data_IF_733776302259
#
_entry.id   IF_733776302259
#
_cell.length_a   1.000
_cell.length_b   1.000
_cell.length_c   1.000
_cell.angle_alpha   90.00
_cell.angle_beta   90.00
_cell.angle_gamma   90.00
#
_symmetry.space_group_name_H-M   'P 1'
#
loop_
_entity.id
_entity.type
_entity.pdbx_description
1 polymer ?
#
# COMPACT_ATOMS: atom_id res chain seq x y z
N UNK A 1 20.65 -23.46 43.22
CA UNK A 1 20.23 -23.77 41.94
C UNK A 1 20.72 -22.71 41.27
N UNK A 2 21.18 -21.63 41.40
CA UNK A 2 21.50 -19.95 40.99
C UNK A 2 22.66 -20.36 39.85
N UNK A 3 23.77 -21.45 40.90
CA UNK A 3 25.38 -21.48 40.21
C UNK A 3 25.38 -22.62 39.28
N UNK A 4 24.32 -23.73 38.81
CA UNK A 4 24.40 -24.33 37.60
C UNK A 4 24.33 -23.85 36.64
N UNK A 5 23.53 -23.11 36.63
CA UNK A 5 23.06 -22.43 35.29
C UNK A 5 24.12 -21.66 34.26
N UNK A 6 24.55 -20.57 35.66
CA UNK A 6 26.09 -19.93 35.19
C UNK A 6 26.96 -21.04 34.96
N UNK A 7 27.57 -22.30 35.03
CA UNK A 7 28.26 -22.99 34.68
C UNK A 7 28.06 -23.51 33.33
N UNK A 8 26.56 -23.73 32.74
CA UNK A 8 26.49 -24.07 31.42
C UNK A 8 26.46 -23.11 30.48
N UNK A 9 26.15 -21.88 31.12
CA UNK A 9 26.54 -20.52 30.17
C UNK A 9 27.89 -20.03 29.73
N UNK A 10 28.50 -20.45 30.45
CA UNK A 10 29.91 -20.29 30.25
C UNK A 10 30.59 -21.73 29.48
N UNK A 11 30.03 -22.54 30.25
CA UNK A 11 30.50 -23.78 28.75
C UNK A 11 30.12 -24.21 27.83
N UNK A 12 28.79 -23.36 27.17
CA UNK A 12 27.85 -23.32 26.03
C UNK A 12 28.82 -22.00 25.25
N UNK A 13 29.25 -20.99 26.01
CA UNK A 13 30.76 -19.57 25.31
C UNK A 13 31.62 -20.71 24.71
N UNK A 14 32.15 -21.23 25.95
CA UNK A 14 33.53 -21.61 25.33
C UNK A 14 33.46 -23.07 24.73
N UNK A 15 32.30 -23.80 24.17
CA UNK A 15 32.00 -24.28 22.96
C UNK A 15 32.19 -23.20 21.44
N UNK A 16 31.61 -22.36 21.89
CA UNK A 16 31.21 -21.52 20.86
C UNK A 16 32.59 -20.78 20.02
N UNK A 17 33.48 -20.53 21.06
CA UNK A 17 35.40 -20.30 20.22
C UNK A 17 35.60 -20.86 19.39
N UNK A 18 35.36 -22.37 19.87
CA UNK A 18 36.76 -23.12 19.03
C UNK A 18 35.85 -24.26 18.21
N UNK A 19 34.63 -23.87 17.47
CA UNK A 19 34.11 -24.39 16.42
C UNK A 19 33.38 -23.47 15.50
N UNK A 20 33.70 -23.64 14.45
CA UNK A 20 33.15 -22.57 12.85
C UNK A 20 32.10 -22.61 12.82
N UNK A 21 31.43 -24.18 12.62
CA UNK A 21 30.30 -24.43 12.43
C UNK A 21 29.36 -23.55 13.17
N UNK A 22 29.35 -23.26 14.70
CA UNK A 22 28.70 -22.48 15.70
C UNK A 22 28.29 -20.94 15.22
N UNK A 23 29.97 -20.43 14.67
CA UNK A 23 29.37 -19.54 13.86
C UNK A 23 28.66 -18.71 13.39
N UNK A 24 28.11 -20.09 12.29
CA UNK A 24 27.49 -20.03 11.09
C UNK A 24 25.98 -20.23 12.02
N UNK A 25 25.89 -20.13 13.28
CA UNK A 25 24.23 -20.60 13.75
C UNK A 25 24.16 -19.10 14.69
N UNK A 26 25.09 -18.26 14.81
CA UNK A 26 24.81 -16.94 15.59
C UNK A 26 23.51 -16.06 15.61
N UNK A 27 23.27 -15.78 13.99
CA UNK A 27 21.87 -15.31 13.02
C UNK A 27 20.83 -15.85 13.62
N UNK A 28 21.01 -17.19 14.25
CA UNK A 28 19.68 -17.81 14.85
C UNK A 28 19.00 -16.94 16.44
N UNK A 29 20.46 -16.92 17.15
CA UNK A 29 20.14 -16.12 18.51
C UNK A 29 19.88 -14.94 18.87
N UNK A 30 20.29 -13.89 17.57
CA UNK A 30 19.89 -12.81 17.35
C UNK A 30 18.59 -12.23 16.74
N UNK A 31 18.19 -13.53 15.98
CA UNK A 31 16.53 -13.51 15.78
C UNK A 31 15.59 -13.41 17.01
N UNK A 32 16.28 -14.48 17.84
CA UNK A 32 15.39 -14.54 19.50
C UNK A 32 15.09 -13.18 20.11
N UNK A 33 16.74 -12.58 20.23
CA UNK A 33 17.02 -11.28 20.61
C UNK A 33 15.74 -10.50 19.85
N UNK A 34 15.84 -9.87 19.03
CA UNK A 34 15.07 -9.16 17.87
C UNK A 34 13.63 -9.52 18.81
N UNK A 35 12.87 -10.26 19.02
CA UNK A 35 11.47 -10.68 18.92
C UNK A 35 11.23 -10.00 20.53
N UNK A 36 12.02 -9.83 21.31
CA UNK A 36 11.83 -8.99 22.40
C UNK A 36 11.81 -7.73 22.63
N UNK A 37 12.85 -7.05 21.48
CA UNK A 37 12.66 -5.51 21.12
C UNK A 37 11.70 -4.88 19.98
N UNK A 38 11.63 -5.88 19.30
CA UNK A 38 10.24 -5.93 18.15
C UNK A 38 9.15 -5.39 19.14
N UNK A 39 8.63 -5.62 20.28
CA UNK A 39 7.13 -4.97 21.06
C UNK A 39 7.50 -3.88 21.61
N UNK A 40 8.33 -3.36 21.79
CA UNK A 40 8.56 -1.58 21.66
C UNK A 40 8.69 -1.16 20.63
N UNK A 41 9.09 -1.26 19.35
CA UNK A 41 9.69 -0.84 18.54
C UNK A 41 8.58 -0.08 17.39
N UNK A 42 7.00 -0.51 17.73
CA UNK A 42 5.90 -0.45 17.17
C UNK A 42 5.52 1.15 16.96
N UNK A 43 6.21 2.04 15.95
CA UNK A 43 5.78 3.13 15.80
C UNK A 43 5.79 3.29 14.38
N UNK A 44 4.33 3.82 13.99
CA UNK A 44 4.07 4.38 12.36
C UNK A 44 4.42 3.72 11.50
N UNK A 45 5.41 3.48 10.93
CA UNK A 45 5.57 2.78 9.24
C UNK A 45 5.69 1.44 9.01
N UNK A 46 6.43 0.73 10.29
CA UNK A 46 6.03 -1.14 10.22
C UNK A 46 4.61 -1.41 10.18
N UNK A 47 3.36 -1.03 10.68
CA UNK A 47 2.17 -1.06 10.86
C UNK A 47 1.76 -1.22 9.21
N UNK A 48 1.67 -0.41 8.48
CA UNK A 48 1.32 -0.52 6.82
C UNK A 48 1.64 -1.60 6.29
N UNK A 49 3.14 -1.75 6.24
CA UNK A 49 3.84 -2.93 5.96
C UNK A 49 3.29 -4.25 6.44
N UNK A 50 3.18 -4.83 7.17
CA UNK A 50 3.03 -5.57 8.02
C UNK A 50 1.25 -5.59 7.38
N UNK A 51 0.32 -4.55 7.15
CA UNK A 51 -0.81 -4.91 6.89
C UNK A 51 -0.67 -5.60 4.99
N UNK A 52 0.50 -4.87 4.43
CA UNK A 52 0.54 -4.96 3.35
C UNK A 52 0.60 -6.61 3.20
N UNK A 53 1.77 -7.00 4.10
CA UNK A 53 1.73 -8.51 3.78
C UNK A 53 0.90 -9.27 3.82
N UNK A 54 0.47 -9.00 4.81
CA UNK A 54 -1.42 -9.56 5.44
C UNK A 54 -2.37 -9.66 4.26
N UNK A 55 -1.99 -8.49 3.61
CA UNK A 55 -2.98 -8.01 2.34
C UNK A 55 -3.07 -8.76 1.50
N UNK A 56 -1.61 -8.97 1.28
CA UNK A 56 -0.95 -9.91 0.04
C UNK A 56 -1.28 -11.67 -0.20
N UNK A 57 -1.60 -11.82 1.23
CA UNK A 57 -1.47 -13.20 1.85
C UNK A 57 -3.25 -13.16 1.94
N UNK A 58 -3.76 -13.05 1.91
CA UNK A 58 -5.43 -12.65 2.32
C UNK A 58 -5.79 -12.89 0.87
N UNK A 59 -5.46 -11.66 0.11
CA UNK A 59 -5.80 -11.64 -1.54
C UNK A 59 -5.48 -13.14 -2.29
N UNK A 60 -4.64 -13.97 -2.19
CA UNK A 60 -4.00 -14.79 -2.60
C UNK A 60 -5.35 -16.19 -2.01
N UNK A 61 -5.85 -16.48 -1.06
CA UNK A 61 -6.56 -16.94 -0.20
C UNK A 61 -8.18 -16.83 -0.19
N UNK A 62 -8.15 -15.57 -0.81
CA UNK A 62 -9.53 -14.93 -0.53
C UNK A 62 -10.80 -16.15 -0.69
N UNK A 63 -12.00 -15.61 -0.44
CA UNK A 63 -13.45 -16.30 -0.51
C UNK A 63 -13.16 -17.86 -0.51
N UNK A 64 -12.22 -18.66 0.36
CA UNK A 64 -12.02 -19.65 0.73
C UNK A 64 -11.90 -20.21 1.89
N UNK A 65 -11.39 -19.29 2.57
CA UNK A 65 -10.89 -19.26 4.14
C UNK A 65 -12.21 -18.84 4.63
N UNK A 66 -11.16 -19.76 6.14
CA UNK A 66 -12.58 -19.12 7.45
C UNK A 66 -11.65 -18.28 8.16
N UNK A 67 -12.73 -17.28 9.01
CA UNK A 67 -11.95 -16.68 9.52
C UNK A 67 -11.26 -16.57 10.69
N UNK A 68 -11.47 -17.70 11.16
CA UNK A 68 -10.16 -18.51 12.45
C UNK A 68 -8.90 -18.48 11.74
N UNK A 69 -9.07 -19.24 10.65
CA UNK A 69 -7.57 -19.26 10.16
C UNK A 69 -6.74 -18.09 9.47
N UNK A 70 -8.00 -17.07 8.97
CA UNK A 70 -7.33 -15.95 8.93
C UNK A 70 -6.85 -15.08 9.77
N UNK A 71 -7.38 -14.95 11.09
CA UNK A 71 -6.89 -14.40 12.64
C UNK A 71 -5.50 -15.53 12.83
N UNK A 72 -5.39 -16.84 12.86
CA UNK A 72 -4.04 -17.39 13.33
C UNK A 72 -3.34 -17.07 11.90
N UNK A 73 -3.23 -17.55 10.84
CA UNK A 73 -1.94 -17.07 10.23
C UNK A 73 -1.57 -15.84 10.06
N UNK A 74 -2.80 -14.62 10.46
CA UNK A 74 -2.22 -13.32 10.13
C UNK A 74 -1.69 -12.75 10.95
N UNK A 75 -1.90 -13.54 12.69
CA UNK A 75 -1.00 -13.28 14.10
C UNK A 75 0.15 -14.10 13.75
N UNK A 76 0.45 -14.93 13.40
CA UNK A 76 2.17 -15.66 12.67
C UNK A 76 2.63 -15.19 11.46
N UNK A 77 2.24 -14.37 10.70
CA UNK A 77 2.62 -13.65 10.01
C UNK A 77 3.19 -12.73 10.06
N UNK A 78 2.32 -11.69 11.27
CA UNK A 78 2.51 -10.38 11.55
C UNK A 78 3.58 -10.46 12.66
N UNK A 79 3.17 -11.53 13.52
CA UNK A 79 3.80 -11.59 15.27
C UNK A 79 5.44 -12.62 14.95
N UNK A 80 5.69 -13.16 14.05
CA UNK A 80 6.46 -14.35 14.08
C UNK A 80 7.47 -14.20 12.79
N UNK A 81 6.67 -14.37 11.58
CA UNK A 81 6.73 -14.31 9.96
C UNK A 81 7.99 -13.19 9.36
N UNK A 82 6.62 -11.69 9.59
CA UNK A 82 7.36 -10.42 8.88
C UNK A 82 8.80 -9.64 10.14
N UNK A 83 8.41 -9.82 11.13
CA UNK A 83 9.43 -9.15 12.09
C UNK A 83 11.01 -9.91 12.15
N UNK A 84 10.80 -11.23 12.01
CA UNK A 84 12.02 -12.31 11.76
C UNK A 84 12.74 -11.56 10.06
N UNK A 85 11.86 -11.57 9.19
CA UNK A 85 12.54 -11.14 8.16
C UNK A 85 12.99 -9.96 7.67
N UNK A 86 11.38 -9.00 8.49
CA UNK A 86 12.53 -7.40 8.60
C UNK A 86 13.88 -7.57 9.29
N UNK A 87 13.83 -8.16 10.53
CA UNK A 87 15.42 -7.71 10.75
C UNK A 87 16.03 -8.23 9.77
N UNK A 88 16.51 -9.38 9.16
CA UNK A 88 17.19 -9.65 8.18
C UNK A 88 18.17 -8.71 7.57
N UNK A 89 16.88 -7.90 7.33
CA UNK A 89 17.23 -7.12 5.74
C UNK A 89 17.50 -5.44 6.01
N UNK A 90 16.52 -5.02 7.32
CA UNK A 90 16.42 -3.67 7.69
C UNK A 90 16.48 -3.41 8.96
N UNK A 91 17.41 -3.99 9.52
CA UNK A 91 18.01 -3.89 11.23
C UNK A 91 19.15 -3.21 10.97
N UNK A 92 19.57 -3.05 11.70
CA UNK A 92 20.97 -2.33 11.41
C UNK A 92 22.24 -3.46 12.08
N UNK A 93 21.64 -4.67 12.90
CA UNK A 93 22.40 -6.02 13.38
C UNK A 93 21.86 -7.28 12.56
N UNK A 94 21.24 -6.45 11.39
CA UNK A 94 20.67 -7.97 10.47
C UNK A 94 21.52 -8.47 9.53
N UNK A 95 21.92 -9.43 10.19
CA UNK A 95 22.71 -10.59 9.25
C UNK A 95 22.88 -10.02 7.39
N UNK A 96 21.67 -9.46 6.95
CA UNK A 96 21.80 -9.41 5.44
C UNK A 96 21.56 -8.06 5.54
N UNK A 97 21.94 -7.14 6.72
CA UNK A 97 21.18 -5.58 6.08
C UNK A 97 22.56 -5.01 5.67
N UNK A 98 22.33 -3.63 4.62
CA UNK A 98 23.42 -3.00 4.37
C UNK A 98 23.64 -1.73 5.07
N UNK A 99 22.82 -1.59 6.25
CA UNK A 99 23.37 -1.03 7.26
C UNK A 99 24.40 -1.41 8.46
N UNK A 100 25.08 -2.80 8.37
CA UNK A 100 25.23 -3.19 9.47
C UNK A 100 26.60 -2.94 9.24
N UNK A 101 27.51 -2.54 10.32
CA UNK A 101 28.55 -2.00 10.64
C UNK A 101 29.88 -2.60 10.21
N UNK A 102 30.38 -4.08 10.13
CA UNK A 102 30.99 -4.92 9.85
C UNK A 102 30.34 -6.46 9.24
N UNK A 103 31.33 -7.46 8.31
CA UNK A 103 30.74 -8.22 7.65
C UNK A 103 29.41 -8.39 7.26
N UNK A 104 29.49 -7.32 6.17
CA UNK A 104 28.06 -7.36 5.24
C UNK A 104 28.04 -8.46 4.38
N UNK A 105 26.92 -8.92 4.18
CA UNK A 105 26.53 -10.42 3.34
C UNK A 105 27.29 -10.25 2.10
N UNK A 106 28.05 -10.65 1.38
CA UNK A 106 29.01 -10.71 -0.05
C UNK A 106 30.04 -9.06 0.20
N UNK A 107 29.77 -8.09 1.05
CA UNK A 107 30.34 -7.17 1.09
C UNK A 107 29.60 -5.85 0.76
N UNK A 108 28.56 -6.29 0.60
CA UNK A 108 27.84 -5.33 0.31
C UNK A 108 26.48 -5.22 1.22
N UNK A 109 25.25 -5.89 1.75
CA UNK A 109 24.08 -6.53 1.90
C UNK A 109 22.87 -6.20 1.04
N UNK A 110 21.65 -6.26 1.25
CA UNK A 110 20.48 -5.98 0.67
C UNK A 110 19.54 -5.20 0.68
N UNK A 111 19.93 -4.54 -1.03
CA UNK A 111 19.42 -3.01 -0.75
C UNK A 111 17.80 -3.34 -0.92
N UNK A 112 17.08 -2.66 -0.21
CA UNK A 112 15.76 -3.15 -0.25
C UNK A 112 15.02 -2.21 0.04
N UNK A 113 14.99 -0.85 -0.09
CA UNK A 113 14.73 0.27 0.46
C UNK A 113 13.23 0.40 0.99
N UNK A 114 11.80 -0.18 0.56
CA UNK A 114 10.75 0.02 0.60
C UNK A 114 10.03 -1.49 0.45
N UNK A 115 10.40 -2.37 0.36
CA UNK A 115 10.58 -3.86 0.86
C UNK A 115 9.75 -4.88 -0.49
N UNK A 116 10.76 -4.36 -1.30
CA UNK A 116 10.59 -5.56 -2.53
C UNK A 116 10.22 -6.95 -1.87
N UNK A 117 11.22 -7.14 -1.09
CA UNK A 117 11.75 -8.56 -0.80
C UNK A 117 11.09 -8.62 0.45
N UNK A 118 11.08 -7.72 1.40
CA UNK A 118 10.38 -7.79 3.24
C UNK A 118 9.18 -8.05 2.83
N UNK A 119 8.34 -7.09 2.23
CA UNK A 119 7.17 -7.21 2.12
C UNK A 119 6.32 -7.50 1.02
N UNK A 120 6.43 -7.20 -0.50
CA UNK A 120 5.83 -8.21 -1.33
C UNK A 120 6.18 -9.50 -1.48
N UNK A 121 7.54 -10.17 -1.30
CA UNK A 121 8.13 -10.99 -1.96
C UNK A 121 7.36 -11.88 -0.26
N UNK A 122 7.40 -11.40 0.60
CA UNK A 122 7.30 -12.42 1.94
C UNK A 122 5.55 -12.44 1.80
N UNK A 123 4.56 -11.51 1.90
CA UNK A 123 3.56 -11.92 1.43
C UNK A 123 3.05 -12.32 0.07
N UNK A 124 3.70 -12.36 -1.15
CA UNK A 124 3.65 -13.33 -2.22
C UNK A 124 3.50 -15.02 -1.78
N UNK A 125 4.74 -14.97 -1.53
CA UNK A 125 5.55 -16.58 -1.10
C UNK A 125 4.82 -16.66 -0.02
N UNK A 126 3.70 -16.36 1.12
CA UNK A 126 3.00 -17.35 1.86
C UNK A 126 1.47 -17.10 1.40
N UNK A 127 1.38 -15.84 0.41
CA UNK A 127 0.12 -16.38 -0.51
C UNK A 127 0.26 -17.48 -1.13
N UNK A 128 1.06 -17.61 -1.77
CA UNK A 128 1.68 -18.97 -2.89
C UNK A 128 1.01 -20.23 -2.28
N UNK A 129 1.89 -20.10 -1.10
CA UNK A 129 1.71 -21.55 -0.23
C UNK A 129 -0.13 -21.88 0.43
N UNK A 130 -0.45 -20.50 0.41
CA UNK A 130 -1.90 -20.97 1.12
C UNK A 130 -2.66 -21.11 -0.45
N UNK A 131 -2.91 -20.37 -1.03
CA UNK A 131 -3.42 -21.08 -2.54
C UNK A 131 -3.20 -22.41 -2.98
N UNK A 132 -2.27 -22.38 -2.55
CA UNK A 132 -1.58 -24.13 -3.69
C UNK A 132 -2.36 -25.11 -2.78
N UNK A 133 -2.44 -24.86 -1.30
CA UNK A 133 -2.71 -25.57 -0.36
C UNK A 133 -4.23 -26.08 -0.29
N UNK A 134 -5.17 -24.57 -0.15
CA UNK A 134 -6.70 -24.15 -0.33
C UNK A 134 -7.00 -25.20 -0.90
N UNK A 135 -6.03 -25.01 -2.90
CA UNK A 135 -6.60 -25.19 -4.12
C UNK A 135 -7.63 -24.28 -4.65
N UNK A 136 -7.93 -24.64 -5.52
CA UNK A 136 -8.41 -23.51 -6.68
C UNK A 136 -10.11 -23.29 -5.75
N UNK A 137 -10.41 -22.29 -6.12
CA UNK A 137 -12.03 -21.64 -5.96
C UNK A 137 -13.22 -22.59 -6.86
N UNK A 138 -13.93 -22.67 -5.83
CA UNK A 138 -15.44 -23.28 -6.43
C UNK A 138 -16.43 -22.31 -7.24
N UNK A 139 -16.74 -22.07 -8.21
CA UNK A 139 -17.90 -21.58 -9.12
C UNK A 139 -16.95 -20.46 -9.84
N UNK A 140 -15.75 -20.62 -9.97
CA UNK A 140 -14.83 -19.38 -10.63
C UNK A 140 -15.13 -18.73 -11.87
N UNK A 141 -15.44 -17.50 -12.13
CA UNK A 141 -15.70 -16.89 -13.24
C UNK A 141 -14.47 -16.63 -13.74
N UNK A 142 -14.26 -17.40 -14.71
CA UNK A 142 -12.81 -17.29 -15.69
C UNK A 142 -12.79 -15.61 -16.35
N UNK A 143 -14.07 -15.29 -17.18
CA UNK A 143 -14.40 -14.36 -18.10
C UNK A 143 -14.58 -13.31 -17.21
N UNK A 144 -14.85 -13.05 -16.02
CA UNK A 144 -14.88 -11.90 -15.44
C UNK A 144 -13.79 -11.19 -14.94
N UNK A 145 -12.86 -12.34 -14.10
CA UNK A 145 -11.68 -12.56 -13.80
C UNK A 145 -10.59 -11.56 -14.66
N UNK A 146 -10.85 -12.45 -15.48
CA UNK A 146 -10.02 -12.06 -17.06
C UNK A 146 -10.63 -10.08 -17.33
N UNK A 147 -11.61 -9.97 -17.30
CA UNK A 147 -12.27 -9.04 -17.75
C UNK A 147 -11.69 -7.92 -16.85
N UNK A 148 -11.75 -8.03 -15.80
CA UNK A 148 -11.42 -7.53 -14.50
C UNK A 148 -9.91 -6.64 -14.57
N UNK A 149 -9.28 -7.67 -14.98
CA UNK A 149 -7.78 -7.59 -15.06
C UNK A 149 -7.13 -6.66 -16.47
N UNK A 150 -8.39 -6.77 -17.57
CA UNK A 150 -8.03 -5.98 -18.93
C UNK A 150 -8.65 -4.64 -18.55
N UNK A 151 -9.76 -4.41 -18.06
CA UNK A 151 -10.27 -3.32 -18.10
C UNK A 151 -9.73 -2.22 -17.10
N UNK A 152 -9.20 -2.82 -15.76
CA UNK A 152 -8.47 -2.28 -15.24
C UNK A 152 -7.02 -1.83 -15.57
N UNK A 153 -6.18 -2.45 -16.67
CA UNK A 153 -4.99 -2.10 -17.31
C UNK A 153 -5.44 -1.02 -17.79
N UNK A 154 -6.59 -1.05 -18.99
CA UNK A 154 -6.69 -0.47 -19.88
C UNK A 154 -7.25 1.19 -19.28
N UNK A 155 -7.52 1.33 -18.22
CA UNK A 155 -8.35 2.28 -17.65
C UNK A 155 -7.47 3.03 -17.18
N UNK A 156 -6.30 2.52 -16.34
CA UNK A 156 -5.23 3.00 -15.94
C UNK A 156 -4.31 3.84 -16.61
N UNK A 157 -3.76 2.49 -17.81
CA UNK A 157 -3.02 3.39 -18.34
C UNK A 157 -3.33 4.54 -19.63
N UNK A 158 -4.48 4.48 -19.84
CA UNK A 158 -4.93 5.53 -20.45
C UNK A 158 -5.08 7.20 -19.90
N UNK A 159 -5.33 6.70 -18.23
CA UNK A 159 -5.82 7.67 -17.85
C UNK A 159 -4.25 8.17 -17.54
N UNK A 160 -3.04 7.54 -17.29
CA UNK A 160 -1.81 8.12 -17.03
C UNK A 160 -1.47 8.76 -18.46
N UNK A 161 -1.69 8.32 -20.11
CA UNK A 161 -1.14 9.19 -21.50
C UNK A 161 -2.09 10.05 -21.33
N UNK A 162 -3.50 10.44 -21.14
CA UNK A 162 -3.97 11.33 -20.78
C UNK A 162 -3.50 12.58 -19.60
N UNK A 163 -3.33 12.39 -19.00
CA UNK A 163 -2.58 12.79 -17.86
C UNK A 163 -1.40 13.53 -18.46
N UNK A 164 -0.20 12.68 -18.94
CA UNK A 164 0.47 12.86 -19.42
C UNK A 164 0.90 13.96 -20.68
N UNK A 165 -0.22 14.06 -21.73
CA UNK A 165 -0.42 14.70 -22.74
C UNK A 165 -1.17 15.82 -22.01
N UNK A 166 -2.13 15.42 -20.97
CA UNK A 166 -3.09 16.74 -20.72
C UNK A 166 -2.08 17.65 -20.24
N UNK A 167 -1.54 17.51 -19.09
CA UNK A 167 -0.58 18.54 -18.35
C UNK A 167 0.44 18.42 -18.72
N UNK A 168 1.06 18.06 -20.13
CA UNK A 168 2.30 18.50 -20.73
C UNK A 168 1.78 20.07 -21.89
N UNK A 169 0.22 20.05 -22.14
CA UNK A 169 -0.36 21.03 -22.96
C UNK A 169 -0.53 22.21 -21.53
N UNK A 170 -0.87 22.10 -20.41
CA UNK A 170 -1.29 22.72 -19.89
C UNK A 170 0.02 23.41 -19.27
N UNK A 171 0.77 23.16 -18.75
CA UNK A 171 1.63 23.49 -17.99
C UNK A 171 3.03 23.47 -18.91
N UNK A 172 3.21 22.86 -19.60
CA UNK A 172 4.56 23.05 -20.49
C UNK A 172 5.39 22.54 -20.49
N UNK A 173 5.75 21.52 -19.25
CA UNK A 173 6.67 20.92 -18.89
C UNK A 173 6.09 19.36 -18.45
N UNK A 174 6.98 18.63 -18.53
CA UNK A 174 6.45 16.83 -18.29
C UNK A 174 6.64 16.69 -16.50
N UNK A 175 5.72 15.65 -16.05
CA UNK A 175 6.21 15.66 -14.70
C UNK A 175 5.62 14.35 -14.44
N UNK A 176 6.51 13.28 -13.42
CA UNK A 176 6.20 12.39 -13.19
C UNK A 176 4.85 11.59 -12.30
N UNK A 177 5.02 12.68 -11.54
CA UNK A 177 4.11 12.77 -10.25
C UNK A 177 2.47 13.17 -10.56
N UNK A 178 2.42 13.93 -11.72
CA UNK A 178 0.60 13.97 -12.23
C UNK A 178 0.56 12.72 -12.97
N UNK A 179 1.71 12.21 -13.50
CA UNK A 179 1.05 11.03 -14.89
C UNK A 179 0.95 9.54 -13.39
N UNK A 180 1.55 9.48 -12.66
CA UNK A 180 1.39 8.54 -11.68
C UNK A 180 0.25 9.03 -10.74
N UNK A 181 -0.30 10.19 -10.50
CA UNK A 181 -1.50 10.62 -9.91
C UNK A 181 -2.90 10.66 -11.03
N UNK A 182 -2.65 10.23 -12.11
CA UNK A 182 -3.46 10.41 -13.35
C UNK A 182 -3.59 8.76 -13.59
N UNK A 183 -2.82 7.66 -13.46
CA UNK A 183 -3.15 6.42 -13.48
C UNK A 183 -3.52 5.96 -12.23
N UNK A 184 -2.88 6.45 -11.51
CA UNK A 184 -3.93 5.86 -9.91
C UNK A 184 -5.78 6.39 -9.89
N UNK A 185 -5.60 7.53 -10.65
CA UNK A 185 -7.11 8.53 -10.87
C UNK A 185 -7.66 7.43 -11.56
N UNK A 186 -7.17 6.56 -12.68
CA UNK A 186 -7.83 5.54 -14.32
C UNK A 186 -7.74 4.05 -13.13
N UNK A 187 -7.06 3.72 -12.21
CA UNK A 187 -7.50 2.43 -11.31
C UNK A 187 -8.65 2.94 -10.55
N UNK A 188 -8.74 4.25 -9.84
CA UNK A 188 -9.77 4.46 -9.03
C UNK A 188 -11.28 4.89 -9.31
N UNK A 189 -10.98 5.03 -10.53
CA UNK A 189 -12.24 5.73 -11.36
C UNK A 189 -13.20 3.73 -12.00
N UNK A 190 -12.22 3.03 -12.39
CA UNK A 190 -12.87 1.50 -13.17
C UNK A 190 -12.72 0.69 -11.69
N UNK A 191 -12.57 0.51 -10.69
CA UNK A 191 -12.59 -0.01 -9.52
C UNK A 191 -14.27 -0.88 -9.60
N UNK A 192 -15.19 0.13 -9.29
CA UNK A 192 -16.86 -0.20 -9.73
C UNK A 192 -16.96 -1.41 -10.56
N UNK A 193 -16.71 -0.64 -11.77
CA UNK A 193 -17.21 -1.53 -13.22
C UNK A 193 -16.27 -2.87 -14.19
N UNK A 194 -15.05 -2.87 -13.11
CA UNK A 194 -14.26 -3.09 -14.05
C UNK A 194 -14.73 -4.95 -14.43
N UNK A 195 -15.73 -5.30 -13.71
CA UNK A 195 -16.11 -6.72 -13.92
C UNK A 195 -17.36 -6.96 -15.10
N UNK A 196 -17.88 -5.29 -14.85
CA UNK A 196 -19.18 -5.39 -15.94
C UNK A 196 -19.39 -4.69 -16.78
N UNK A 197 -18.06 -4.25 -17.31
CA UNK A 197 -18.40 -2.61 -18.42
C UNK A 197 -17.09 -3.66 -19.56
N UNK A 198 -18.04 -3.24 -21.01
CA UNK A 198 -16.32 -3.88 -21.93
C UNK A 198 -14.91 -2.77 -21.98
N UNK A 199 -13.91 -3.44 -22.76
CA UNK A 199 -12.47 -3.14 -22.28
C UNK A 199 -12.96 -1.53 -23.18
N UNK A 200 -13.19 -1.49 -24.34
CA UNK A 200 -13.18 -0.19 -24.91
C UNK A 200 -13.98 0.93 -24.07
N UNK A 201 -14.83 0.43 -23.22
CA UNK A 201 -15.41 1.40 -22.45
C UNK A 201 -14.38 1.88 -21.39
N UNK A 202 -13.59 1.09 -20.50
CA UNK A 202 -12.47 1.45 -19.84
C UNK A 202 -11.45 2.43 -20.06
N UNK A 203 -11.32 2.35 -21.15
CA UNK A 203 -10.23 3.52 -22.37
C UNK A 203 -11.25 4.90 -22.14
N UNK A 204 -12.41 4.71 -22.02
CA UNK A 204 -13.31 5.64 -22.31
C UNK A 204 -13.13 6.15 -20.51
N UNK A 205 -13.24 5.12 -19.61
CA UNK A 205 -13.31 5.63 -18.27
C UNK A 205 -12.04 6.05 -18.05
N UNK A 206 -10.92 5.75 -18.35
CA UNK A 206 -9.68 6.15 -17.88
C UNK A 206 -8.99 8.00 -18.26
N UNK A 207 -9.59 8.22 -19.51
CA UNK A 207 -9.72 8.93 -20.49
C UNK A 207 -10.00 10.36 -19.64
N UNK A 208 -11.69 9.93 -19.26
CA UNK A 208 -12.26 11.10 -18.50
C UNK A 208 -11.88 11.28 -17.35
N UNK A 209 -11.52 9.96 -16.77
CA UNK A 209 -10.86 10.40 -14.95
C UNK A 209 -10.20 11.05 -14.85
N UNK A 210 -8.94 11.57 -15.91
CA UNK A 210 -7.95 12.26 -16.05
C UNK A 210 -8.15 13.36 -16.06
N UNK A 211 -9.36 13.50 -16.80
CA UNK A 211 -9.78 15.40 -16.93
C UNK A 211 -10.50 15.73 -15.63
N UNK A 212 -11.08 14.94 -15.04
CA UNK A 212 -12.09 14.66 -13.60
C UNK A 212 -10.78 15.07 -13.34
N UNK A 213 -9.21 14.43 -12.99
CA UNK A 213 -8.32 14.52 -11.74
C UNK A 213 -8.09 15.88 -12.10
N UNK A 214 -7.85 16.46 -13.24
CA UNK A 214 -7.24 17.71 -13.27
C UNK A 214 -7.95 18.85 -13.21
N UNK A 215 -9.64 18.64 -13.18
CA UNK A 215 -10.86 19.85 -13.04
C UNK A 215 -10.26 19.87 -11.40
N UNK A 216 -10.58 18.83 -10.81
CA UNK A 216 -10.94 18.72 -9.42
C UNK A 216 -9.35 19.05 -8.68
N UNK A 217 -8.35 19.49 -9.56
CA UNK A 217 -6.88 20.12 -9.07
C UNK A 217 -7.21 21.30 -9.30
N UNK A 218 -7.47 21.92 -10.34
CA UNK A 218 -8.04 23.06 -10.34
C UNK A 218 -8.93 23.68 -9.00
N UNK A 219 -9.68 23.10 -9.27
CA UNK A 219 -10.62 23.39 -8.66
C UNK A 219 -9.96 23.72 -6.41
N UNK A 220 -9.36 22.66 -6.11
CA UNK A 220 -8.57 22.73 -5.47
C UNK A 220 -7.94 23.97 -5.07
N UNK A 221 -6.68 24.22 -5.76
CA UNK A 221 -6.12 25.66 -6.40
C UNK A 221 -7.12 26.57 -6.11
N UNK A 222 -8.09 26.73 -6.88
CA UNK A 222 -9.19 27.75 -6.89
C UNK A 222 -10.12 28.00 -5.21
N UNK A 223 -9.74 27.07 -4.52
CA UNK A 223 -10.34 26.69 -3.45
C UNK A 223 -9.45 26.95 -1.87
N UNK A 224 -7.85 27.45 -2.20
CA UNK A 224 -7.26 27.31 -1.19
C UNK A 224 -7.59 25.64 -0.70
N UNK A 225 -7.46 24.91 -1.33
CA UNK A 225 -7.44 23.51 -0.22
C UNK A 225 -6.09 22.72 -0.44
N UNK A 226 -5.47 23.06 0.61
CA UNK A 226 -4.47 21.88 0.20
C UNK A 226 -3.98 20.57 1.07
N UNK A 227 -4.59 19.73 0.00
CA UNK A 227 -4.40 18.45 -0.48
C UNK A 227 -3.16 17.95 -0.85
N UNK A 228 -1.78 17.45 -0.41
CA UNK A 228 -0.75 17.67 -1.00
C UNK A 228 -0.56 15.93 -1.76
N UNK A 229 -1.06 15.00 -1.44
CA UNK A 229 -0.85 14.13 -2.43
C UNK A 229 -2.34 13.90 -3.46
N UNK A 230 -3.38 15.37 -3.61
CA UNK A 230 -4.24 15.13 -4.23
C UNK A 230 -5.46 13.69 -3.34
N UNK A 231 -5.10 13.58 -2.56
CA UNK A 231 -6.05 11.92 -2.15
C UNK A 231 -7.66 12.15 -2.29
N UNK A 232 -8.15 13.40 -2.40
CA UNK A 232 -9.63 14.00 -2.27
C UNK A 232 -9.78 14.06 -4.08
N UNK A 233 -9.14 14.53 -4.71
CA UNK A 233 -9.23 14.98 -6.19
C UNK A 233 -9.13 13.66 -6.64
N UNK A 234 -8.14 12.48 -6.32
CA UNK A 234 -8.20 10.97 -6.76
C UNK A 234 -9.47 10.36 -6.60
N UNK A 235 -9.00 10.20 -5.11
CA UNK A 235 -10.08 8.67 -4.52
C UNK A 235 -11.72 9.33 -4.48
N UNK A 236 -11.82 10.48 -4.09
CA UNK A 236 -13.25 11.14 -4.29
C UNK A 236 -13.77 11.47 -5.63
N UNK A 237 -13.47 12.47 -6.20
CA UNK A 237 -13.14 12.66 -7.94
C UNK A 237 -13.30 11.84 -8.37
N UNK A 238 -12.34 10.99 -9.13
CA UNK A 238 -12.39 10.07 -9.75
C UNK A 238 -12.98 8.63 -9.63
N UNK A 239 -12.97 8.34 -8.39
CA UNK A 239 -13.86 7.41 -7.72
C UNK A 239 -15.27 7.67 -8.12
N UNK A 240 -15.74 8.94 -7.59
CA UNK A 240 -17.50 9.40 -7.34
C UNK A 240 -17.68 9.18 -9.19
N UNK A 241 -16.99 9.54 -10.84
CA UNK A 241 -16.46 9.69 -11.57
C UNK A 241 -16.57 7.77 -11.71
N UNK A 242 -15.87 7.03 -11.06
CA UNK A 242 -16.17 5.58 -11.67
C UNK A 242 -17.43 5.01 -11.09
N UNK A 243 -18.19 5.71 -10.50
CA UNK A 243 -19.22 4.85 -10.12
C UNK A 243 -20.66 5.63 -10.69
N UNK A 244 -20.54 7.00 -11.48
CA UNK A 244 -21.54 7.27 -12.57
C UNK A 244 -20.77 6.66 -13.68
N UNK A 245 -19.79 6.19 -13.82
CA UNK A 245 -19.40 5.78 -15.31
C UNK A 245 -20.32 4.14 -15.35
N UNK A 246 -19.72 3.62 -14.10
CA UNK A 246 -20.47 2.18 -14.07
C UNK A 246 -21.85 1.88 -14.28
N UNK A 247 -22.14 2.77 -13.69
CA UNK A 247 -23.60 2.73 -14.03
C UNK A 247 -24.52 3.40 -15.48
N UNK A 248 -23.89 4.29 -16.36
CA UNK A 248 -24.07 4.31 -17.33
C UNK A 248 -23.44 2.97 -18.53
N UNK A 249 -22.19 2.06 -18.25
CA UNK A 249 -22.06 1.62 -19.52
C UNK A 249 -21.84 -0.21 -18.70
N UNK A 250 -22.49 -0.07 -17.64
CA UNK A 250 -22.54 -1.71 -17.07
C UNK A 250 -23.73 -2.27 -18.29
N UNK A 251 -22.53 -3.82 -18.80
CA UNK A 251 -23.95 -4.57 -19.44
C UNK A 251 -24.76 -5.35 -19.04
N UNK A 252 -25.43 -5.67 -19.80
CA UNK A 252 -26.21 -6.36 -19.26
C UNK A 252 -25.98 -7.96 -18.73
N UNK A 253 -25.49 -8.45 -19.90
CA UNK A 253 -24.88 -9.96 -19.77
C UNK A 253 -23.36 -9.91 -18.68
N UNK A 254 -22.65 -8.59 -18.58
CA UNK A 254 -21.75 -8.92 -17.51
C UNK A 254 -22.40 -8.76 -16.09
N UNK A 255 -23.61 -8.08 -15.65
CA UNK A 255 -24.22 -7.89 -14.51
C UNK A 255 -24.48 -8.92 -14.03
N UNK A 256 -24.79 -10.10 -14.86
CA UNK A 256 -26.01 -11.02 -14.67
C UNK A 256 -25.18 -12.34 -14.66
N UNK A 257 -24.09 -12.10 -14.88
CA UNK A 257 -22.32 -13.36 -14.97
C UNK A 257 -21.80 -12.74 -13.72
N UNK A 258 -22.00 -11.58 -13.53
CA UNK A 258 -21.01 -11.59 -11.58
C UNK A 258 -22.25 -11.28 -10.91
N UNK A 259 -23.44 -11.10 -10.94
CA UNK A 259 -24.41 -11.06 -9.97
C UNK A 259 -25.52 -11.76 -10.27
N UNK A 260 -25.35 -13.03 -10.17
CA UNK A 260 -26.51 -13.89 -10.77
C UNK A 260 -28.00 -14.29 -9.58
N UNK A 261 -28.98 -14.75 -9.82
CA UNK A 261 -30.10 -14.93 -9.02
C UNK A 261 -31.23 -13.85 -8.79
N UNK A 262 -30.89 -12.91 -9.81
CA UNK A 262 -31.96 -11.73 -10.02
C UNK A 262 -32.45 -11.41 -11.42
N UNK A 263 -33.90 -12.43 -12.17
CA UNK A 263 -33.83 -12.04 -13.76
C UNK A 263 -34.12 -10.97 -13.51
N UNK A 264 -33.86 -9.77 -15.13
CA UNK A 264 -34.12 -8.51 -15.45
C UNK A 264 -33.31 -7.11 -13.96
N UNK A 265 -32.21 -7.63 -14.13
CA UNK A 265 -31.57 -6.58 -12.70
C UNK A 265 -31.11 -5.41 -14.20
N UNK A 266 -31.65 -4.11 -13.69
CA UNK A 266 -30.79 -2.97 -14.11
C UNK A 266 -29.67 -3.02 -14.69
N UNK A 267 -29.34 -2.80 -15.26
CA UNK A 267 -27.57 -2.31 -16.01
C UNK A 267 -27.62 -0.64 -16.39
N UNK A 268 -26.54 -1.11 -17.79
CA UNK A 268 -25.94 0.75 -17.54
C UNK A 268 -27.04 1.13 -18.85
N UNK A 269 -26.96 2.98 -17.95
CA UNK A 269 -28.29 3.23 -18.60
C UNK A 269 -27.97 3.36 -20.70
N UNK A 270 -26.85 3.82 -20.88
CA UNK A 270 -26.01 4.11 -22.16
C UNK A 270 -26.47 2.72 -22.80
N UNK A 271 -26.18 1.60 -22.29
CA UNK A 271 -26.19 0.09 -22.52
C UNK A 271 -28.20 -0.61 -22.90
N UNK A 272 -28.86 0.27 -22.32
CA UNK A 272 -30.28 -0.38 -22.38
C UNK A 272 -31.03 -0.68 -21.14
N UNK A 273 -30.75 -0.29 -19.79
CA UNK A 273 -30.94 -0.82 -18.96
C UNK A 273 -31.72 0.41 -18.12
N UNK A 274 -31.95 1.24 -18.48
CA UNK A 274 -32.86 2.45 -18.05
C UNK A 274 -32.21 3.28 -16.70
N UNK A 275 -32.77 3.97 -16.34
CA UNK A 275 -32.22 5.30 -15.55
C UNK A 275 -32.27 4.43 -13.84
N UNK A 276 -32.37 3.30 -13.47
CA UNK A 276 -32.68 2.65 -12.09
C UNK A 276 -31.25 2.14 -12.02
N UNK A 277 -30.09 1.79 -12.13
CA UNK A 277 -28.66 1.28 -11.79
C UNK A 277 -28.24 3.08 -11.60
N UNK A 278 -28.40 3.92 -12.79
CA UNK A 278 -27.64 5.56 -12.46
C UNK A 278 -28.18 5.95 -11.02
N UNK A 279 -29.76 5.63 -10.80
CA UNK A 279 -29.99 6.21 -9.66
C UNK A 279 -30.02 5.67 -8.29
N UNK A 280 -29.43 4.41 -8.10
CA UNK A 280 -29.08 3.84 -7.15
C UNK A 280 -27.25 4.29 -7.09
N UNK A 281 -27.08 4.26 -8.38
CA UNK A 281 -25.35 4.82 -8.29
C UNK A 281 -25.29 5.95 -7.48
N UNK A 282 -26.27 7.53 -7.42
CA UNK A 282 -26.19 8.82 -7.28
C UNK A 282 -26.85 8.68 -5.92
N UNK A 283 -28.01 7.91 -5.26
CA UNK A 283 -27.80 7.37 -3.87
C UNK A 283 -26.59 6.98 -3.33
N UNK A 284 -25.99 6.23 -3.44
CA UNK A 284 -24.97 5.70 -3.40
C UNK A 284 -23.90 6.95 -2.97
N UNK A 285 -23.64 7.47 -3.25
CA UNK A 285 -22.55 8.82 -3.79
C UNK A 285 -22.97 9.65 -2.84
N UNK A 286 -24.71 9.74 -2.40
CA UNK A 286 -24.77 10.79 -1.60
C UNK A 286 -25.04 9.80 -0.19
N UNK A 287 -24.98 8.92 0.01
CA UNK A 287 -25.30 8.19 1.22
C UNK A 287 -23.82 8.35 1.84
N UNK A 288 -22.72 7.89 1.00
CA UNK A 288 -21.27 8.03 1.52
C UNK A 288 -20.80 9.33 2.21
N UNK A 289 -21.31 10.50 1.02
CA UNK A 289 -20.64 11.33 1.61
C UNK A 289 -21.61 12.41 3.00
N UNK A 290 -22.69 11.93 2.89
CA UNK A 290 -23.10 12.25 4.03
C UNK A 290 -22.99 11.69 5.58
N UNK A 291 -22.32 10.63 4.99
CA UNK A 291 -22.33 9.09 6.44
C UNK A 291 -20.99 9.83 6.96
N UNK A 292 -20.22 9.93 5.75
CA UNK A 292 -18.40 10.15 5.75
C UNK A 292 -17.98 11.80 6.59
N UNK A 293 -18.98 12.22 5.81
CA UNK A 293 -18.92 13.68 6.34
C UNK A 293 -19.69 14.14 7.65
N UNK A 294 -20.13 13.21 8.06
CA UNK A 294 -20.87 13.30 9.86
C UNK A 294 -19.96 12.84 10.43
N UNK A 295 -19.56 12.00 10.32
CA UNK A 295 -18.78 11.44 11.35
C UNK A 295 -17.68 11.23 11.13
N UNK A 296 -17.12 11.68 9.97
CA UNK A 296 -15.49 12.41 10.05
C UNK A 296 -15.36 13.48 10.09
N UNK A 297 -16.26 14.19 9.55
CA UNK A 297 -16.06 16.03 10.58
C UNK A 297 -15.95 15.57 11.56
N UNK A 298 -17.01 15.26 12.19
CA UNK A 298 -17.40 15.46 13.76
C UNK A 298 -15.98 14.85 14.45
N UNK A 299 -15.61 13.71 14.35
CA UNK A 299 -14.07 13.52 15.03
C UNK A 299 -13.48 14.27 14.90
N UNK A 300 -13.01 14.76 13.28
CA UNK A 300 -11.67 15.62 13.11
C UNK A 300 -12.08 17.39 14.20
N UNK A 301 -13.12 17.46 13.87
CA UNK A 301 -13.91 18.77 14.70
C UNK A 301 -13.23 18.66 16.31
N UNK A 302 -14.04 17.80 16.71
CA UNK A 302 -13.39 17.02 17.86
C UNK A 302 -11.77 17.25 18.42
N UNK A 303 -10.99 16.35 17.63
CA UNK A 303 -9.69 16.63 18.13
C UNK A 303 -8.83 17.75 17.72
N UNK A 304 -9.46 18.66 16.49
CA UNK A 304 -9.04 20.06 16.49
C UNK A 304 -9.29 20.94 17.60
N UNK A 305 -10.34 20.93 18.54
CA UNK A 305 -10.85 21.83 19.50
C UNK A 305 -10.07 21.31 20.20
N UNK A 306 -9.84 19.66 20.41
CA UNK A 306 -8.84 19.19 21.64
C UNK A 306 -7.66 19.91 21.71
N UNK A 307 -7.01 20.18 20.23
CA UNK A 307 -5.90 20.66 20.06
C UNK A 307 -4.87 19.36 20.15
N UNK A 308 -4.88 18.50 19.32
CA UNK A 308 -4.60 16.87 18.99
C UNK A 308 -4.29 16.66 17.71
N UNK A 309 -4.89 17.68 16.64
CA UNK A 309 -5.12 17.34 15.15
C UNK A 309 -3.56 17.76 14.67
N UNK A 310 -3.21 18.99 15.01
CA UNK A 310 -1.92 19.52 14.25
C UNK A 310 -1.03 19.79 15.50
N UNK A 311 0.46 19.42 14.83
CA UNK A 311 1.47 19.94 15.86
C UNK A 311 1.96 21.61 15.55
N UNK A 312 2.60 21.59 16.83
CA UNK A 312 3.05 22.75 16.99
C UNK A 312 3.82 23.70 15.66
N UNK A 313 3.44 25.19 15.45
CA UNK A 313 4.52 25.47 13.87
C UNK A 313 5.76 25.43 14.13
N UNK A 314 6.62 25.06 15.48
CA UNK A 314 7.83 24.80 15.75
C UNK A 314 8.35 23.61 15.31
N UNK A 315 7.52 22.63 15.90
CA UNK A 315 7.61 20.93 15.20
C UNK A 315 7.30 21.10 13.63
N UNK A 316 6.32 21.62 13.06
CA UNK A 316 6.26 21.81 11.79
C UNK A 316 7.22 22.14 11.46
N UNK A 317 7.83 23.11 11.30
CA UNK A 317 9.21 23.75 10.69
C UNK A 317 10.53 23.07 10.96
N UNK A 318 10.81 22.55 12.16
CA UNK A 318 11.59 21.74 12.13
C UNK A 318 11.75 20.19 11.63
N UNK A 319 10.70 19.93 11.04
CA UNK A 319 10.28 18.49 10.03
C UNK A 319 10.18 17.49 11.63
N UNK A 320 9.33 16.47 11.17
CA UNK A 320 8.79 15.67 12.14
C UNK A 320 9.36 14.17 12.17
N UNK A 321 10.74 14.15 11.69
CA UNK A 321 11.41 13.06 11.66
C UNK A 321 12.42 13.62 12.42
N UNK A 322 13.20 14.67 12.55
CA UNK A 322 13.70 15.45 14.23
C UNK A 322 12.98 15.40 15.49
N UNK A 323 11.75 15.45 15.07
CA UNK A 323 10.89 16.19 16.51
C UNK A 323 10.33 14.83 16.98
N UNK A 324 9.91 14.13 16.26
CA UNK A 324 9.04 13.33 16.86
C UNK A 324 9.45 11.70 16.60
N UNK A 325 10.43 11.46 15.80
CA UNK A 325 10.78 10.14 15.28
C UNK A 325 13.03 9.99 15.08
N UNK A 326 13.42 10.74 16.21
CA UNK A 326 14.75 10.77 16.79
C UNK A 326 15.47 10.98 15.85
N UNK A 327 15.63 11.44 14.46
CA UNK A 327 16.67 11.49 13.53
C UNK A 327 16.59 11.65 12.54
N UNK A 328 17.31 12.20 11.76
CA UNK A 328 17.09 12.54 9.72
C UNK A 328 16.53 11.08 9.73
N UNK A 329 15.60 11.14 8.70
CA UNK A 329 15.31 10.18 7.68
C UNK A 329 16.11 10.05 6.99
N UNK A 330 17.25 10.95 5.95
CA UNK A 330 18.35 11.15 5.10
C UNK A 330 19.27 11.44 5.84
N UNK A 331 20.59 11.12 5.96
CA UNK A 331 21.82 11.67 6.28
C UNK A 331 22.02 12.31 4.66
N UNK A 332 21.79 14.08 4.50
CA UNK A 332 21.87 14.33 3.66
C UNK A 332 23.59 15.17 4.20
N UNK A 333 24.81 13.98 3.04
CA UNK A 333 25.93 15.24 3.10
C UNK A 333 25.91 15.38 1.86
N UNK A 334 26.20 16.95 2.57
CA UNK A 334 26.37 17.94 1.51
C UNK A 334 27.59 17.87 0.96
N UNK A 335 27.24 17.43 -0.54
CA UNK A 335 28.74 17.61 -1.42
C UNK A 335 29.71 18.63 -1.06
N UNK A 336 29.55 19.45 -0.52
CA UNK A 336 30.95 20.44 0.19
C UNK A 336 31.83 19.99 0.72
N UNK A 337 31.39 19.00 1.65
CA UNK A 337 31.63 18.45 2.51
C UNK A 337 32.75 17.40 2.50
N UNK A 338 32.50 16.41 1.41
CA UNK A 338 32.64 15.54 1.07
C UNK A 338 34.22 16.51 -0.03
N UNK A 339 34.05 17.32 -0.36
CA UNK A 339 34.83 18.10 -1.54
C UNK A 339 36.13 18.59 -0.59
N UNK A 340 35.30 19.35 0.75
CA UNK A 340 36.63 20.02 1.51
C UNK A 340 37.66 19.20 2.17
N UNK A 341 36.99 17.34 2.78
CA UNK A 341 37.48 16.38 2.98
C UNK A 341 38.97 15.85 2.11
N UNK A 342 38.17 16.22 0.85
CA UNK A 342 39.03 15.45 -0.15
C UNK A 342 40.40 16.82 -0.57
N UNK A 343 40.03 17.69 -0.45
CA UNK A 343 40.75 18.72 -0.57
C UNK A 343 41.70 19.22 0.73
N UNK A 344 41.82 18.54 1.78
CA UNK A 344 42.28 18.36 2.71
C UNK A 344 42.36 20.41 3.36
N UNK A 345 41.39 20.80 3.44
CA UNK A 345 40.85 22.05 3.78
C UNK A 345 40.08 21.88 5.34
N UNK A 346 40.17 20.71 5.87
CA UNK A 346 39.72 20.68 7.71
C UNK A 346 40.90 20.53 8.17
#
# INVERSE_FOLDING_TARGET
MPRLLLSSYVAVLRLSQTNSLIQDTQWIAHTFFFLRTWFLQCSLALPCYVLAVAGITSGSIAERTQFVAYLVYSSFLTGLVYPIVSHWFWSADGWASPARAENLLFGSGVIDFAGSGVVHLVGAVAGLWGALIEGPRIGRQWSAIGRTAVTTTLAGYTAALTTLFGKRLLAGHWNVTDVCNGLLGGFAAITGGCSVVDPWAAVLCGFVSAWVLIGCNKLAEKLHYDDPLEATQLHGGCGSWGIIFTALFAKEAYVNEVYPGQPGRPYGLFMGGGARLLAAHIVQILVIVAWVSVTMGTLFFILHKLKLLRISAEEEMAGMDMTSHGGLAYVYTDHEDEVKKQLGVV
#
